data_IF_174425166062
#
_entry.id   IF_174425166062
#
_cell.length_a   1.000
_cell.length_b   1.000
_cell.length_c   1.000
_cell.angle_alpha   90.00
_cell.angle_beta   90.00
_cell.angle_gamma   90.00
#
_symmetry.space_group_name_H-M   'P 1'
#
loop_
_entity.id
_entity.type
_entity.pdbx_description
1 polymer ?
#
# COMPACT_ATOMS: atom_id res chain seq x y z
N UNK A 1 1.81 11.87 12.81
CA UNK A 1 2.39 12.15 11.46
C UNK A 1 1.00 12.22 10.44
N UNK A 2 0.24 13.18 10.43
CA UNK A 2 -1.28 12.75 9.52
C UNK A 2 -1.68 12.17 8.61
N UNK A 3 -0.79 11.83 7.73
CA UNK A 3 -1.29 10.43 6.46
C UNK A 3 -1.10 9.58 7.09
N UNK A 4 -0.49 9.23 7.77
CA UNK A 4 -0.45 7.63 8.62
C UNK A 4 -1.86 7.02 9.31
N UNK A 5 -2.20 8.70 10.01
CA UNK A 5 -3.46 8.10 10.81
C UNK A 5 -4.65 8.79 9.98
N UNK A 6 -4.56 9.14 8.67
CA UNK A 6 -5.64 9.35 8.13
C UNK A 6 -5.86 7.91 7.28
N UNK A 7 -4.78 7.50 6.88
CA UNK A 7 -5.09 5.45 6.88
C UNK A 7 -5.52 4.71 7.49
N UNK A 8 -4.94 4.38 9.10
CA UNK A 8 -5.84 4.04 10.12
C UNK A 8 -7.12 3.87 10.22
N UNK A 9 -7.73 5.37 9.80
CA UNK A 9 -9.04 5.87 10.53
C UNK A 9 -9.84 6.45 8.94
N UNK A 10 -9.23 5.89 8.18
CA UNK A 10 -10.41 6.13 6.64
C UNK A 10 -11.33 5.81 6.48
N UNK A 11 -11.97 4.79 7.85
CA UNK A 11 -13.50 4.69 7.55
C UNK A 11 -14.40 5.17 8.78
N UNK A 12 -13.59 5.70 9.63
CA UNK A 12 -14.03 6.48 10.84
C UNK A 12 -13.83 7.51 10.71
N UNK A 13 -13.28 8.63 9.81
CA UNK A 13 -12.55 10.39 9.18
C UNK A 13 -14.01 10.98 9.41
N UNK A 14 -14.68 11.44 9.78
CA UNK A 14 -15.78 12.61 9.87
C UNK A 14 -15.46 14.03 9.73
N UNK A 15 -15.71 14.98 8.92
CA UNK A 15 -16.01 16.24 9.55
C UNK A 15 -17.04 17.01 8.79
N UNK A 16 -17.68 17.43 10.12
CA UNK A 16 -19.30 17.76 10.12
C UNK A 16 -20.22 16.58 9.79
N UNK A 17 -19.91 15.29 10.09
CA UNK A 17 -20.88 14.26 9.90
C UNK A 17 -20.46 13.91 8.56
N UNK A 18 -19.50 14.69 7.55
CA UNK A 18 -19.62 13.95 6.45
C UNK A 18 -18.22 13.25 6.59
N UNK A 19 -17.86 11.96 5.73
CA UNK A 19 -17.39 11.10 5.42
C UNK A 19 -15.69 12.02 4.48
N UNK A 20 -14.82 12.21 5.41
CA UNK A 20 -13.49 12.75 4.47
C UNK A 20 -12.34 12.08 4.03
N UNK A 21 -11.82 11.78 3.42
CA UNK A 21 -10.19 10.91 3.03
C UNK A 21 -9.14 12.09 2.91
N UNK A 22 -8.21 12.07 2.93
CA UNK A 22 -6.69 12.52 2.94
C UNK A 22 -5.78 11.73 2.66
N UNK A 23 -5.44 11.90 1.29
CA UNK A 23 -4.31 11.58 -0.20
C UNK A 23 -3.48 12.71 0.13
N UNK A 24 -2.19 11.88 -0.41
CA UNK A 24 -1.12 12.48 -0.79
C UNK A 24 -1.13 12.99 -2.07
N UNK A 25 -0.60 14.07 -2.16
CA UNK A 25 -0.73 14.66 -3.64
C UNK A 25 0.38 14.52 -4.15
N UNK A 26 -0.01 14.06 -5.72
CA UNK A 26 1.31 12.91 -6.42
C UNK A 26 0.96 13.33 -7.87
N UNK A 27 2.10 13.59 -8.64
CA UNK A 27 2.33 14.06 -9.92
C UNK A 27 1.36 12.82 -10.83
N UNK A 28 0.32 12.45 -11.78
CA UNK A 28 0.14 12.00 -12.75
C UNK A 28 1.25 10.54 -12.85
N UNK A 29 2.24 10.75 -13.22
CA UNK A 29 3.69 9.54 -13.40
C UNK A 29 3.76 8.81 -12.38
N UNK A 30 3.83 9.75 -10.87
CA UNK A 30 3.69 8.69 -9.71
C UNK A 30 2.50 8.27 -9.25
N UNK A 31 1.34 8.62 -9.79
CA UNK A 31 0.12 7.71 -9.50
C UNK A 31 -0.25 6.51 -10.40
N UNK A 32 0.45 6.60 -11.93
CA UNK A 32 0.12 5.48 -12.52
C UNK A 32 1.68 4.35 -12.29
N UNK A 33 2.07 4.97 -12.31
CA UNK A 33 3.23 3.70 -11.29
C UNK A 33 2.79 3.17 -9.96
N UNK A 34 2.10 3.91 -9.05
CA UNK A 34 1.35 3.09 -7.70
C UNK A 34 0.56 2.33 -8.27
N UNK A 35 -0.65 2.84 -9.55
CA UNK A 35 -1.38 1.97 -10.08
C UNK A 35 -1.06 0.57 -9.89
N UNK A 36 0.11 0.29 -10.46
CA UNK A 36 0.29 -0.90 -10.97
C UNK A 36 0.16 -1.74 -9.77
N UNK A 37 0.78 -1.91 -8.25
CA UNK A 37 0.51 -2.45 -7.43
C UNK A 37 -0.34 -2.43 -6.88
N UNK A 38 -1.48 -2.17 -7.55
CA UNK A 38 -3.12 -2.11 -6.77
C UNK A 38 -3.30 -3.76 -6.53
N UNK A 39 -3.12 -4.23 -7.26
CA UNK A 39 -3.44 -5.88 -7.97
C UNK A 39 -2.18 -7.04 -6.52
N UNK A 40 -1.62 -6.64 -6.37
CA UNK A 40 -0.54 -6.90 -5.97
C UNK A 40 -0.57 -6.70 -4.30
N UNK A 41 -0.97 -5.46 -3.88
CA UNK A 41 -1.71 -5.53 -2.88
C UNK A 41 -2.39 -5.90 -2.17
N UNK A 42 -3.13 -6.30 -2.98
CA UNK A 42 -4.66 -6.77 -2.34
C UNK A 42 -4.30 -8.65 -1.99
N UNK A 43 -3.30 -8.91 -2.91
CA UNK A 43 -3.27 -10.41 -3.03
C UNK A 43 -2.32 -10.68 -1.37
N UNK A 44 -1.55 -9.63 -1.35
CA UNK A 44 -0.68 -9.32 0.09
C UNK A 44 -1.53 -9.24 1.42
N UNK A 45 -2.04 -8.28 1.06
CA UNK A 45 -3.29 -7.69 1.93
C UNK A 45 -3.98 -9.44 2.67
N UNK A 46 -4.37 -10.05 1.65
CA UNK A 46 -5.09 -11.94 1.88
C UNK A 46 -3.93 -12.88 2.38
N UNK A 47 -2.75 -12.28 2.19
CA UNK A 47 -1.74 -13.16 2.57
C UNK A 47 -1.31 -12.77 3.82
N UNK A 48 -2.35 -12.02 4.81
CA UNK A 48 -2.35 -11.26 6.15
C UNK A 48 -0.74 -10.67 6.54
N UNK A 49 -0.28 -10.38 5.13
CA UNK A 49 0.94 -9.69 5.07
C UNK A 49 0.55 -7.65 5.08
N UNK A 50 1.67 -6.94 5.47
CA UNK A 50 1.37 -5.28 5.66
C UNK A 50 1.91 -4.78 4.51
N UNK A 51 1.21 -4.68 3.42
CA UNK A 51 2.42 -3.82 2.35
C UNK A 51 2.44 -2.41 2.58
N UNK A 52 2.99 -1.45 1.97
CA UNK A 52 3.05 0.05 2.06
C UNK A 52 3.80 0.46 1.08
N UNK A 53 3.06 1.15 0.50
CA UNK A 53 3.88 2.47 -0.78
C UNK A 53 4.75 2.90 0.03
N UNK A 54 5.66 3.34 -0.19
CA UNK A 54 6.81 4.24 0.29
C UNK A 54 7.27 5.09 -1.18
N UNK A 55 7.30 6.51 -0.86
CA UNK A 55 7.34 7.87 -1.81
C UNK A 55 8.54 7.49 -3.05
N UNK A 56 8.56 7.18 -4.18
CA UNK A 56 7.39 7.47 -5.11
C UNK A 56 6.83 6.33 -5.09
N UNK A 57 7.35 4.93 -5.65
CA UNK A 57 5.94 3.90 -5.73
C UNK A 57 7.22 2.71 -5.55
N UNK A 58 7.64 2.77 -4.32
CA UNK A 58 8.35 1.46 -3.82
C UNK A 58 7.55 0.54 -3.05
N UNK A 59 7.11 -0.63 -3.41
CA UNK A 59 6.49 -1.42 -2.24
C UNK A 59 7.38 -1.82 -1.25
N UNK A 60 7.36 -2.10 0.18
CA UNK A 60 7.42 -2.38 1.33
C UNK A 60 6.53 -3.20 1.72
N UNK A 61 6.95 -4.51 2.35
CA UNK A 61 6.45 -5.86 2.81
C UNK A 61 6.63 -6.28 4.11
N UNK A 62 6.06 -5.93 5.30
CA UNK A 62 6.13 -6.36 6.82
C UNK A 62 5.29 -7.61 6.70
N UNK A 63 6.53 -8.52 7.38
CA UNK A 63 5.75 -9.92 7.41
C UNK A 63 5.03 -10.22 8.85
N UNK A 64 4.64 -11.04 9.06
CA UNK A 64 3.98 -11.63 10.54
C UNK A 64 5.30 -11.33 11.65
N UNK A 65 5.99 -11.96 11.49
CA UNK A 65 7.60 -11.49 12.68
C UNK A 65 8.06 -10.40 12.57
N UNK A 66 7.53 -9.15 11.63
CA UNK A 66 8.26 -7.68 11.47
C UNK A 66 9.32 -7.85 10.99
N UNK A 67 10.15 -8.93 10.42
CA UNK A 67 10.71 -8.90 8.93
C UNK A 67 10.16 -7.46 8.02
N UNK A 68 11.39 -6.86 7.01
CA UNK A 68 10.89 -5.95 6.01
C UNK A 68 11.66 -6.44 4.83
N UNK A 69 10.88 -6.28 4.03
CA UNK A 69 11.56 -6.61 2.22
C UNK A 69 10.79 -5.48 1.60
N UNK A 70 11.95 -5.24 0.75
CA UNK A 70 11.43 -4.14 -0.44
C UNK A 70 11.34 -4.41 -1.53
N UNK A 71 10.88 -4.28 -2.56
CA UNK A 71 10.93 -4.11 -4.47
C UNK A 71 10.79 -3.13 -4.48
N UNK A 72 11.59 -2.98 -6.01
CA UNK A 72 12.13 -1.54 -6.75
C UNK A 72 10.86 -1.94 -7.93
N UNK A 73 10.67 -2.94 -8.20
CA UNK A 73 9.84 -3.12 -9.05
C UNK A 73 8.02 -3.68 -8.87
N UNK A 74 7.05 -3.34 -9.66
CA UNK A 74 5.62 -4.28 -9.19
C UNK A 74 6.09 -5.51 -9.89
N UNK A 75 6.82 -6.01 -11.19
CA UNK A 75 6.85 -7.20 -11.16
C UNK A 75 7.58 -8.07 -10.09
N UNK A 76 8.93 -7.92 -9.37
CA UNK A 76 9.25 -8.40 -8.46
C UNK A 76 8.75 -8.90 -8.03
N UNK A 77 7.60 -7.66 -7.16
CA UNK A 77 6.64 -8.21 -6.26
C UNK A 77 5.43 -9.11 -6.67
N UNK A 78 5.20 -8.87 -7.68
CA UNK A 78 4.51 -10.41 -8.69
C UNK A 78 5.07 -11.51 -8.70
N UNK A 79 6.10 -11.77 -8.50
CA UNK A 79 7.03 -13.00 -8.81
C UNK A 79 7.26 -13.56 -7.41
N UNK A 80 7.06 -12.17 -6.17
CA UNK A 80 6.77 -12.75 -5.05
C UNK A 80 5.71 -13.28 -4.36
N UNK A 81 4.97 -13.12 -5.23
CA UNK A 81 3.18 -13.18 -4.36
C UNK A 81 2.87 -14.56 -5.12
N UNK A 82 3.50 -15.16 -6.32
CA UNK A 82 3.56 -16.06 -7.31
C UNK A 82 4.12 -17.36 -6.25
N UNK A 83 5.62 -17.02 -6.30
CA UNK A 83 6.32 -18.27 -5.08
C UNK A 83 5.37 -18.89 -4.58
N UNK A 84 4.27 -17.72 -3.53
CA UNK A 84 3.34 -18.05 -2.33
C UNK A 84 1.77 -18.43 -2.80
N UNK A 85 1.64 -19.63 -3.39
CA UNK A 85 0.16 -19.53 -3.39
C UNK A 85 -0.50 -19.48 -2.03
N UNK A 86 -1.47 -18.94 -1.79
CA UNK A 86 -2.48 -18.69 -0.36
C UNK A 86 -3.26 -19.86 0.36
#
# INVERSE_FOLDING_TARGET
>A
MVIREARKRRNDLTYQDSPIRIYEDYCPEVQEQRAAYRIVMAKLYNLGLQPALLYPAKLQITDKEGNKKRFSSAEEAVAYVRSRPA
#
